data_IF_704404362036
#
_entry.id   IF_704404362036
#
_cell.length_a   1.000
_cell.length_b   1.000
_cell.length_c   1.000
_cell.angle_alpha   90.00
_cell.angle_beta   90.00
_cell.angle_gamma   90.00
#
_symmetry.space_group_name_H-M   'P 1'
#
loop_
_entity.id
_entity.type
_entity.pdbx_description
1 polymer ?
#
# COMPACT_ATOMS: atom_id res chain seq x y z
N UNK A 1 9.79 -12.51 -1.88
CA UNK A 1 10.62 -11.35 -2.06
C UNK A 1 11.16 -11.03 -3.28
N UNK A 2 10.77 -12.41 -4.10
CA UNK A 2 11.01 -12.42 -5.32
C UNK A 2 9.97 -12.49 -6.53
N UNK A 3 9.20 -11.53 -5.73
CA UNK A 3 7.64 -11.62 -6.74
C UNK A 3 7.53 -10.29 -7.70
N UNK A 4 7.82 -10.36 -9.29
CA UNK A 4 7.35 -9.37 -9.78
C UNK A 4 6.51 -8.71 -10.13
N UNK A 5 5.91 -7.27 -9.57
CA UNK A 5 4.69 -6.66 -9.40
C UNK A 5 5.15 -5.20 -9.81
N UNK A 6 3.99 -4.32 -10.16
CA UNK A 6 3.90 -3.10 -10.10
C UNK A 6 3.36 -2.66 -8.58
N UNK A 7 4.22 -1.80 -8.21
CA UNK A 7 3.50 -1.14 -6.26
C UNK A 7 2.09 -1.30 -5.78
N UNK A 8 1.41 -0.82 -7.11
CA UNK A 8 -0.44 -0.64 -6.72
C UNK A 8 -0.77 -2.08 -6.91
N UNK A 9 -0.39 -3.21 -7.58
CA UNK A 9 -0.78 -4.57 -7.94
C UNK A 9 -0.51 -5.06 -6.38
N UNK A 10 0.99 -4.86 -5.97
CA UNK A 10 1.60 -5.66 -4.30
C UNK A 10 0.85 -5.26 -3.09
N UNK A 11 0.32 -4.01 -3.12
CA UNK A 11 -0.45 -3.34 -2.11
C UNK A 11 -1.72 -3.90 -1.73
N UNK A 12 -2.28 -4.38 -3.54
CA UNK A 12 -3.46 -5.02 -3.63
C UNK A 12 -3.62 -5.89 -3.10
N UNK A 13 -2.52 -7.11 -3.42
CA UNK A 13 -2.91 -8.22 -2.82
C UNK A 13 -2.47 -8.40 -1.71
N UNK A 14 -1.58 -7.67 -0.91
CA UNK A 14 -1.77 -7.64 0.34
C UNK A 14 -3.01 -7.61 1.02
N UNK A 15 -3.73 -6.36 0.56
CA UNK A 15 -4.98 -5.97 0.89
C UNK A 15 -5.79 -7.72 1.01
N UNK A 16 -6.04 -7.74 -0.01
CA UNK A 16 -6.93 -8.69 -0.38
C UNK A 16 -7.15 -10.29 0.48
N UNK A 17 -5.73 -10.36 0.33
CA UNK A 17 -4.96 -11.72 1.62
C UNK A 17 -5.37 -11.77 2.97
N UNK A 18 -5.16 -10.49 3.41
CA UNK A 18 -5.52 -9.88 5.17
C UNK A 18 -6.75 -10.48 4.95
N UNK A 19 -7.50 -9.17 3.69
CA UNK A 19 -9.25 -9.03 4.58
C UNK A 19 -9.98 -10.45 4.04
N UNK A 20 -9.61 -11.60 3.47
CA UNK A 20 -9.80 -12.83 3.19
C UNK A 20 -9.26 -13.94 4.41
N UNK A 21 -8.69 -13.78 4.93
CA UNK A 21 -7.87 -14.66 5.95
C UNK A 21 -8.33 -14.21 7.43
N UNK A 22 -7.77 -12.62 7.37
CA UNK A 22 -8.24 -12.38 8.66
C UNK A 22 -9.58 -11.56 9.05
N UNK A 23 -10.80 -11.46 7.71
CA UNK A 23 -12.02 -11.00 8.21
C UNK A 23 -11.99 -9.73 8.80
N UNK A 24 -11.23 -9.06 8.56
CA UNK A 24 -11.45 -7.53 9.59
C UNK A 24 -12.83 -6.87 9.08
N UNK A 25 -13.00 -6.33 10.36
CA UNK A 25 -13.85 -5.45 10.25
C UNK A 25 -14.19 -4.00 9.04
N UNK A 26 -12.34 -3.87 9.51
CA UNK A 26 -12.23 -2.79 8.51
C UNK A 26 -10.44 -2.95 8.55
N UNK A 27 -9.80 -2.43 6.86
CA UNK A 27 -8.86 -2.73 7.02
C UNK A 27 -8.22 -1.47 5.86
N UNK A 28 -7.07 -1.18 6.28
CA UNK A 28 -6.38 -0.20 5.33
C UNK A 28 -4.67 -0.62 5.22
N UNK A 29 -4.85 -0.54 4.19
CA UNK A 29 -2.85 -1.06 3.56
C UNK A 29 -2.51 -0.13 3.00
N UNK A 30 -1.49 1.32 3.71
CA UNK A 30 -0.30 2.07 2.96
C UNK A 30 0.99 1.83 2.58
N UNK A 31 1.57 1.82 1.62
CA UNK A 31 2.96 1.40 1.40
C UNK A 31 3.62 2.74 0.79
N UNK A 32 5.06 2.86 0.93
CA UNK A 32 6.10 3.51 0.88
C UNK A 32 6.78 3.33 -0.03
N UNK A 33 7.33 3.62 -1.05
CA UNK A 33 8.04 3.01 -2.06
C UNK A 33 9.37 3.80 -2.38
N UNK A 34 10.70 3.15 -1.95
CA UNK A 34 12.00 4.16 -2.55
C UNK A 34 11.60 4.62 -3.96
N UNK A 35 11.76 5.59 -5.00
CA UNK A 35 11.76 5.98 -6.13
C UNK A 35 12.80 5.58 -7.20
N UNK A 36 11.94 5.30 -8.32
CA UNK A 36 12.83 4.82 -9.51
C UNK A 36 12.41 6.27 -10.49
N UNK A 37 13.59 6.86 -11.00
CA UNK A 37 13.89 8.01 -12.01
C UNK A 37 13.46 9.21 -11.79
N UNK A 38 13.59 9.19 -9.98
CA UNK A 38 12.94 10.72 -9.13
C UNK A 38 11.71 10.11 -8.83
N UNK A 39 10.61 9.35 -9.00
CA UNK A 39 9.16 9.09 -8.76
C UNK A 39 9.59 8.13 -7.87
N UNK A 40 8.64 8.31 -6.53
CA UNK A 40 7.91 7.56 -5.74
C UNK A 40 6.55 7.44 -5.72
N UNK A 41 6.05 6.22 -5.39
CA UNK A 41 4.87 5.51 -5.52
C UNK A 41 4.22 5.47 -4.48
N UNK A 42 3.56 5.67 -3.96
CA UNK A 42 2.40 5.22 -2.09
C UNK A 42 1.57 4.99 -2.29
N UNK A 43 0.85 3.58 -2.92
CA UNK A 43 -0.15 2.89 -3.06
C UNK A 43 -1.22 2.74 -1.92
N UNK A 44 -2.45 3.45 -1.71
CA UNK A 44 -3.33 3.54 -0.45
C UNK A 44 -4.45 2.81 -0.95
N UNK A 45 -4.63 1.94 -0.31
CA UNK A 45 -6.02 0.86 -0.02
C UNK A 45 -6.67 0.75 1.34
N UNK A 46 -8.14 0.81 1.19
CA UNK A 46 -8.87 1.18 2.46
C UNK A 46 -10.51 0.07 1.96
N UNK A 47 -11.18 -0.15 3.08
CA UNK A 47 -12.20 -0.64 3.03
C UNK A 47 -13.63 0.52 3.51
N UNK A 48 -13.08 1.14 3.78
CA UNK A 48 -14.24 2.51 4.72
C UNK A 48 -13.43 3.69 3.90
N UNK A 49 -14.74 4.64 4.01
CA UNK A 49 -14.55 5.91 3.89
C UNK A 49 -13.68 6.72 5.03
N UNK A 50 -12.66 7.38 4.44
CA UNK A 50 -11.69 7.99 5.25
C UNK A 50 -10.57 9.01 4.46
N UNK A 51 -9.99 9.84 4.89
CA UNK A 51 -9.02 10.87 4.64
C UNK A 51 -7.95 10.24 4.02
N UNK A 52 -7.28 10.74 3.16
CA UNK A 52 -5.69 10.28 2.89
C UNK A 52 -4.74 10.32 3.33
N UNK A 53 -4.07 9.68 3.70
CA UNK A 53 -2.87 9.19 4.82
C UNK A 53 -2.01 11.02 4.62
N UNK A 54 -1.65 11.45 5.43
CA UNK A 54 -0.41 12.37 4.91
C UNK A 54 0.68 12.03 4.25
N UNK A 55 1.40 12.97 3.05
CA UNK A 55 1.98 12.24 2.12
C UNK A 55 3.69 13.06 2.86
N UNK A 56 3.97 12.60 3.73
CA UNK A 56 5.29 12.61 4.37
C UNK A 56 6.58 11.91 4.18
N UNK A 57 7.32 12.38 3.65
CA UNK A 57 8.86 11.67 2.73
C UNK A 57 8.92 10.44 4.33
N UNK A 58 9.29 9.44 4.20
CA UNK A 58 9.87 8.72 4.97
C UNK A 58 11.91 9.05 4.51
N UNK A 59 12.70 8.35 5.51
CA UNK A 59 14.25 8.73 5.32
C UNK A 59 14.70 8.29 4.39
N UNK A 60 14.02 6.90 3.81
CA UNK A 60 14.72 6.34 2.49
C UNK A 60 14.08 6.38 0.88
N UNK A 61 12.74 7.39 1.08
CA UNK A 61 11.92 7.96 0.07
C UNK A 61 12.67 9.07 -0.41
#
# INVERSE_FOLDING_TARGET
RNHNEFHEQCVERIYMDIWRQCKPAKLSVYARYTRRGGLDINPFRTSAPQALPRNVRTARQ
#
